data_IF_286740149361
#
_entry.id   IF_286740149361
#
_cell.length_a   1.000
_cell.length_b   1.000
_cell.length_c   1.000
_cell.angle_alpha   90.00
_cell.angle_beta   90.00
_cell.angle_gamma   90.00
#
_symmetry.space_group_name_H-M   'P 1'
#
loop_
_entity.id
_entity.type
_entity.pdbx_description
1 polymer ?
#
# COMPACT_ATOMS: atom_id res chain seq x y z
N UNK A 1 5.53 0.21 8.72
CA UNK A 1 5.96 -0.86 7.74
C UNK A 1 4.05 -1.66 8.09
N UNK A 2 4.12 -2.50 6.81
CA UNK A 2 2.51 -3.45 6.91
C UNK A 2 3.09 -4.10 6.41
N UNK A 3 3.51 -5.38 6.61
CA UNK A 3 3.75 -6.70 6.20
C UNK A 3 2.72 -7.58 4.91
N UNK A 4 3.04 -8.20 3.74
CA UNK A 4 2.16 -8.54 3.18
C UNK A 4 0.80 -8.73 3.71
N UNK A 5 0.13 -10.32 3.78
CA UNK A 5 -1.21 -10.14 4.04
C UNK A 5 -2.04 -9.00 4.99
N UNK A 6 -1.17 -8.36 5.59
CA UNK A 6 -1.79 -7.47 6.42
C UNK A 6 -2.34 -6.13 5.87
N UNK A 7 -2.35 -6.06 4.45
CA UNK A 7 -2.34 -4.83 3.64
C UNK A 7 -4.12 -5.08 3.23
N UNK A 8 -4.67 -6.53 3.44
CA UNK A 8 -6.31 -6.50 3.41
C UNK A 8 -6.87 -5.86 4.33
N UNK A 9 -6.23 -5.65 5.42
CA UNK A 9 -6.89 -5.01 6.40
C UNK A 9 -6.79 -3.39 6.37
N UNK A 10 -8.27 -3.05 6.30
CA UNK A 10 -7.78 -1.17 5.61
C UNK A 10 -7.77 -0.03 7.25
N UNK A 11 -7.83 -1.28 8.58
CA UNK A 11 -7.80 -0.92 9.81
C UNK A 11 -6.17 -0.32 10.19
N UNK A 12 -5.37 -1.36 9.90
CA UNK A 12 -3.97 -1.18 10.13
C UNK A 12 -3.83 -0.07 9.19
N UNK A 13 -3.92 0.08 8.07
CA UNK A 13 -3.29 1.15 7.20
C UNK A 13 -3.83 2.16 7.67
N UNK A 14 -5.19 2.33 8.25
CA UNK A 14 -5.78 3.36 8.95
C UNK A 14 -4.90 4.10 10.31
N UNK A 15 -4.59 2.79 10.99
CA UNK A 15 -3.56 2.67 12.29
C UNK A 15 -2.39 3.73 12.22
N UNK A 16 -1.67 2.74 11.06
CA UNK A 16 -0.58 3.49 10.28
C UNK A 16 -0.83 5.52 10.17
N UNK A 17 -1.43 5.45 9.70
CA UNK A 17 -1.74 7.07 9.18
C UNK A 17 -1.95 8.13 10.17
N UNK A 18 -3.03 7.51 11.42
CA UNK A 18 -3.38 8.36 12.39
C UNK A 18 -2.46 8.14 13.74
N UNK A 19 -0.84 7.64 13.57
CA UNK A 19 0.32 7.69 13.93
C UNK A 19 1.29 8.32 13.41
N UNK A 20 0.79 9.31 12.19
CA UNK A 20 1.77 9.98 11.61
C UNK A 20 2.71 9.45 10.50
N UNK A 21 2.28 8.16 10.35
CA UNK A 21 2.89 7.92 8.85
C UNK A 21 2.74 8.24 7.59
N UNK A 22 3.85 9.08 7.10
CA UNK A 22 4.06 9.81 5.61
C UNK A 22 4.26 9.06 4.65
N UNK A 23 5.12 8.01 4.82
CA UNK A 23 5.42 6.46 4.18
C UNK A 23 5.13 5.42 4.82
N UNK A 24 4.58 4.44 3.95
CA UNK A 24 4.19 3.14 4.02
C UNK A 24 4.80 2.29 3.32
N UNK A 25 5.60 0.93 3.91
CA UNK A 25 6.67 -0.07 3.25
C UNK A 25 5.30 -1.00 3.38
N UNK A 26 5.37 -1.85 1.58
CA UNK A 26 4.71 -3.39 1.87
C UNK A 26 5.25 -4.70 1.33
N UNK A 27 6.15 -4.80 2.10
CA UNK A 27 6.57 -5.96 2.08
C UNK A 27 6.07 -6.96 1.82
N UNK A 28 6.27 -7.88 0.37
CA UNK A 28 5.28 -9.49 0.36
C UNK A 28 6.30 -10.39 -0.32
N UNK A 29 5.45 -11.22 -0.31
CA UNK A 29 5.57 -12.82 -0.87
C UNK A 29 4.36 -13.17 -1.92
N UNK A 30 4.02 -12.38 -2.45
CA UNK A 30 2.32 -12.93 -3.20
C UNK A 30 2.81 -13.45 -4.75
N UNK A 31 1.74 -14.54 -4.48
CA UNK A 31 2.25 -15.20 -6.13
C UNK A 31 0.86 -15.09 -6.41
N UNK A 32 0.73 -15.43 -8.04
CA UNK A 32 -0.27 -15.12 -9.03
C UNK A 32 -1.78 -15.62 -8.54
N UNK A 33 -2.29 -15.27 -9.13
CA UNK A 33 -3.72 -15.34 -8.90
C UNK A 33 -5.14 -14.26 -8.51
N UNK A 34 -5.73 -14.57 -7.62
CA UNK A 34 -7.11 -13.39 -6.99
C UNK A 34 -5.91 -12.11 -6.51
N UNK A 35 -4.60 -12.66 -5.77
CA UNK A 35 -3.97 -11.49 -5.15
C UNK A 35 -3.27 -10.35 -6.23
N UNK A 36 -2.92 -10.85 -7.65
CA UNK A 36 -2.35 -10.36 -8.38
C UNK A 36 -3.53 -8.65 -8.69
N UNK A 37 -5.10 -9.22 -8.68
CA UNK A 37 -5.39 -8.03 -9.10
C UNK A 37 -5.70 -6.99 -7.57
N UNK A 38 -5.64 -7.35 -6.30
CA UNK A 38 -6.12 -7.05 -4.90
C UNK A 38 -4.58 -5.86 -5.04
N UNK A 39 -3.61 -6.13 -5.74
CA UNK A 39 -1.81 -5.78 -5.08
C UNK A 39 -2.21 -4.08 -5.84
N UNK A 40 -3.00 -4.71 -7.17
CA UNK A 40 -3.23 -2.98 -7.89
C UNK A 40 -4.16 -2.04 -7.08
N UNK A 41 -5.06 -2.47 -6.27
CA UNK A 41 -6.34 -1.68 -5.68
C UNK A 41 -5.90 -1.16 -4.68
N UNK A 42 -5.90 -2.29 -3.89
CA UNK A 42 -5.80 -2.13 -2.06
C UNK A 42 -4.67 -1.21 -1.64
N UNK A 43 -3.40 -1.05 -2.11
CA UNK A 43 -2.36 -0.29 -1.66
C UNK A 43 -2.45 1.11 -1.92
N UNK A 44 -3.05 1.72 -3.57
CA UNK A 44 -3.72 2.82 -4.11
C UNK A 44 -4.89 3.26 -2.96
N UNK A 45 -5.96 2.53 -2.52
CA UNK A 45 -6.89 2.82 -1.58
C UNK A 45 -5.82 3.38 -0.12
N UNK A 46 -5.20 2.75 0.18
CA UNK A 46 -4.51 2.45 1.69
C UNK A 46 -4.12 4.42 1.77
N UNK A 47 -3.10 4.57 0.52
CA UNK A 47 -2.61 5.94 0.35
C UNK A 47 -3.82 6.96 -0.17
N UNK A 48 -4.43 6.55 -0.90
CA UNK A 48 -5.91 7.75 -0.79
C UNK A 48 -6.64 8.30 0.45
N UNK A 49 -6.90 6.95 1.28
CA UNK A 49 -7.80 6.98 2.57
C UNK A 49 -6.82 7.87 3.46
N UNK A 50 -5.47 7.65 3.72
CA UNK A 50 -4.46 7.98 4.95
C UNK A 50 -3.57 9.06 3.90
N UNK A 51 -3.90 9.80 2.82
CA UNK A 51 -2.72 11.01 2.35
C UNK A 51 -1.45 10.75 2.83
N UNK A 52 -0.75 9.53 2.66
CA UNK A 52 0.28 9.40 2.19
C UNK A 52 0.87 8.25 1.62
N UNK A 53 2.49 8.13 1.19
CA UNK A 53 3.07 7.14 0.38
C UNK A 53 2.98 5.91 0.31
N UNK A 54 3.19 5.21 -0.49
CA UNK A 54 3.09 3.63 -0.53
C UNK A 54 4.29 3.01 -1.38
N UNK A 55 5.27 2.57 -0.55
CA UNK A 55 6.32 1.94 -1.62
C UNK A 55 5.80 0.27 -1.37
N UNK A 56 5.43 -0.28 -2.40
CA UNK A 56 5.04 -1.88 -2.35
C UNK A 56 6.41 -2.74 -3.16
N UNK A 57 6.58 -3.62 -1.96
CA UNK A 57 8.01 -4.81 -2.89
C UNK A 57 7.66 -5.98 -2.65
N UNK A 58 7.76 -6.98 -3.54
CA UNK A 58 7.19 -8.00 -4.07
C UNK A 58 8.09 -9.06 -4.62
N UNK A 59 8.71 -9.91 -4.20
CA UNK A 59 9.42 -11.41 -4.57
C UNK A 59 8.84 -11.42 -5.73
N UNK A 60 9.74 -11.68 -6.92
CA UNK A 60 9.64 -12.20 -7.98
C UNK A 60 10.14 -13.64 -8.64
N UNK A 61 9.89 -14.54 -9.11
CA UNK A 61 10.19 -15.74 -9.74
C UNK A 61 9.54 -16.99 -9.21
N UNK A 62 9.82 -18.26 -9.60
CA UNK A 62 9.30 -19.05 -9.66
C UNK A 62 10.02 -20.08 -8.39
N UNK A 63 9.35 -20.26 -7.19
CA UNK A 63 10.01 -21.51 -6.01
C UNK A 63 9.85 -22.86 -6.34
N UNK A 64 10.55 -23.49 -6.56
CA UNK A 64 10.97 -25.14 -6.72
C UNK A 64 9.68 -25.71 -5.78
N UNK A 65 9.93 -25.54 -4.52
CA UNK A 65 9.14 -26.71 -3.70
C UNK A 65 7.70 -25.47 -3.62
N UNK A 66 6.99 -26.17 -4.41
CA UNK A 66 5.51 -25.44 -4.08
C UNK A 66 4.59 -24.95 -5.06
N UNK A 67 5.35 -24.75 -6.35
CA UNK A 67 4.98 -23.68 -7.76
C UNK A 67 4.39 -23.10 -7.55
N UNK A 68 4.83 -22.28 -6.40
CA UNK A 68 4.70 -20.39 -6.13
C UNK A 68 5.26 -19.85 -7.64
N UNK A 69 4.37 -19.05 -8.34
CA UNK A 69 4.81 -18.27 -8.99
C UNK A 69 4.71 -16.72 -8.32
N UNK A 70 5.40 -15.88 -8.11
CA UNK A 70 5.68 -14.65 -7.42
C UNK A 70 6.04 -13.98 -8.63
N UNK A 71 4.58 -13.16 -8.60
CA UNK A 71 4.40 -11.97 -10.24
C UNK A 71 5.50 -10.91 -9.77
N UNK A 72 5.95 -9.98 -8.82
CA UNK A 72 6.91 -8.81 -8.92
C UNK A 72 6.14 -7.87 -8.52
N UNK A 73 5.94 -6.75 -10.03
CA UNK A 73 5.05 -5.74 -9.72
C UNK A 73 5.46 -4.97 -9.20
N UNK A 74 6.58 -4.71 -8.28
CA UNK A 74 6.94 -3.58 -7.31
C UNK A 74 6.39 -2.09 -7.27
N UNK A 75 6.22 -0.91 -6.87
CA UNK A 75 5.67 -0.40 -7.07
C UNK A 75 5.91 1.08 -6.04
N UNK A 76 5.52 2.27 -6.63
CA UNK A 76 5.66 3.49 -5.39
C UNK A 76 4.29 4.01 -5.85
N UNK A 77 2.89 4.66 -4.86
CA UNK A 77 1.86 5.29 -4.90
C UNK A 77 2.11 6.66 -4.24
N UNK A 78 1.30 7.50 -4.90
CA UNK A 78 1.22 8.93 -4.43
C UNK A 78 -0.41 9.30 -3.11
N UNK A 79 -0.07 10.15 -2.36
CA UNK A 79 -1.24 10.06 -1.86
C UNK A 79 -2.70 10.29 -2.42
N UNK A 80 -2.70 10.70 -3.52
CA UNK A 80 -3.64 10.73 -4.63
C UNK A 80 -4.15 9.32 -5.42
N UNK A 81 -3.02 8.27 -5.08
CA UNK A 81 -3.44 6.90 -5.50
C UNK A 81 -3.23 6.66 -6.80
N UNK A 82 -1.92 7.47 -7.26
CA UNK A 82 -1.08 7.37 -8.69
C UNK A 82 0.02 6.71 -8.50
N UNK A 83 0.42 6.27 -9.60
CA UNK A 83 1.75 5.35 -8.94
C UNK A 83 2.67 6.25 -9.67
N UNK A 84 3.84 6.60 -8.82
CA UNK A 84 5.24 7.25 -8.89
C UNK A 84 6.07 6.48 -10.44
N UNK A 85 6.11 6.37 -11.24
CA UNK A 85 7.01 5.90 -12.64
C UNK A 85 6.07 4.49 -12.75
N UNK A 86 7.09 3.63 -13.56
CA UNK A 86 6.72 2.60 -13.98
C UNK A 86 6.93 1.34 -13.02
N UNK A 87 5.49 0.49 -12.89
CA UNK A 87 5.87 -0.73 -11.90
C UNK A 87 6.98 -1.70 -12.32
N UNK A 88 7.34 -2.45 -11.58
CA UNK A 88 8.49 -3.12 -11.84
C UNK A 88 8.56 -4.40 -12.38
N UNK A 89 9.24 -5.15 -12.88
CA UNK A 89 9.35 -5.84 -13.89
C UNK A 89 8.33 -7.24 -13.12
N UNK A 90 7.78 -8.21 -14.01
CA UNK A 90 7.35 -9.55 -13.27
C UNK A 90 8.07 -10.68 -12.99
N UNK A 91 8.98 -10.46 -13.04
CA UNK A 91 10.05 -11.51 -14.10
C UNK A 91 11.48 -11.59 -13.34
N UNK A 92 12.20 -10.31 -13.05
CA UNK A 92 13.30 -10.04 -12.79
C UNK A 92 13.27 -8.91 -11.53
N UNK A 93 14.24 -9.02 -10.70
CA UNK A 93 14.78 -8.25 -9.66
C UNK A 93 15.10 -6.93 -10.48
N UNK A 94 14.46 -6.15 -9.91
CA UNK A 94 14.41 -4.85 -9.70
C UNK A 94 14.68 -4.01 -9.14
N UNK A 95 16.05 -2.86 -8.71
CA UNK A 95 15.53 -1.78 -8.20
C UNK A 95 14.87 -0.09 -8.52
N UNK A 96 14.18 0.00 -7.92
CA UNK A 96 13.04 0.89 -8.15
C UNK A 96 13.35 2.17 -7.63
N UNK A 97 13.63 3.24 -8.08
CA UNK A 97 13.97 4.20 -7.11
C UNK A 97 13.18 5.56 -7.95
N UNK A 98 12.58 6.26 -6.54
CA UNK A 98 11.35 8.03 -7.18
C UNK A 98 11.78 8.20 -6.08
N UNK A 99 12.02 9.52 -6.93
CA UNK A 99 11.76 10.95 -6.20
C UNK A 99 10.13 11.22 -5.65
N UNK A 100 9.99 11.52 -4.60
CA UNK A 100 8.64 11.55 -3.45
C UNK A 100 8.80 13.33 -3.37
N UNK A 101 7.64 13.88 -3.50
CA UNK A 101 7.33 15.43 -3.01
C UNK A 101 6.64 14.93 -1.65
N UNK A 102 7.14 15.15 -0.56
CA UNK A 102 6.45 15.02 0.86
C UNK A 102 5.40 16.11 1.01
N UNK A 103 5.78 17.34 0.01
CA UNK A 103 5.06 18.31 0.77
C UNK A 103 3.52 17.82 -0.21
N UNK A 104 3.57 16.95 -1.09
CA UNK A 104 1.84 16.80 -1.73
C UNK A 104 1.17 16.00 -0.48
N UNK A 105 1.49 15.37 0.84
CA UNK A 105 1.00 15.26 1.89
C UNK A 105 -0.19 15.90 2.37
N UNK A 106 0.97 16.94 3.03
CA UNK A 106 -0.27 18.52 3.12
C UNK A 106 -1.25 18.83 2.14
N UNK A 107 -0.84 19.29 1.06
CA UNK A 107 -2.07 19.62 0.10
C UNK A 107 -3.26 18.63 -0.08
N UNK A 108 -3.06 17.13 -0.20
CA UNK A 108 -3.82 16.36 -0.35
C UNK A 108 -4.50 16.39 1.23
N UNK A 109 -3.75 16.80 1.98
CA UNK A 109 -4.95 16.41 3.53
C UNK A 109 -5.64 17.84 3.68
N UNK A 110 -5.18 18.85 3.42
CA UNK A 110 -5.71 20.15 3.45
C UNK A 110 -7.29 19.85 2.19
N UNK A 111 -6.62 19.45 1.15
CA UNK A 111 -8.02 19.03 -0.10
C UNK A 111 -9.27 17.97 0.21
N UNK A 112 -8.56 16.93 0.85
CA UNK A 112 -9.49 15.63 1.67
C UNK A 112 -9.09 15.56 2.96
N UNK A 113 -9.75 15.96 3.91
CA UNK A 113 -10.04 16.10 5.24
C UNK A 113 -10.45 15.13 6.22
N UNK A 114 -9.85 14.06 5.68
CA UNK A 114 -10.76 12.53 5.76
C UNK A 114 -10.31 12.29 7.40
N UNK A 115 -9.20 12.86 8.08
CA UNK A 115 -8.88 12.22 9.01
C UNK A 115 -9.83 13.49 10.20
N UNK A 116 -10.12 14.68 10.03
CA UNK A 116 -10.92 15.27 10.34
C UNK A 116 -12.72 14.67 10.68
N UNK A 117 -12.77 14.18 9.43
CA UNK A 117 -14.31 13.84 8.75
C UNK A 117 -14.76 12.49 9.41
N UNK A 118 -13.70 11.25 10.53
CA UNK A 118 -13.96 10.36 10.83
C UNK A 118 -14.77 10.61 12.06
N UNK A 119 -15.55 9.23 11.45
CA UNK A 119 -16.51 9.43 12.82
C UNK A 119 -16.45 8.24 13.80
N UNK A 120 -15.34 8.60 15.05
CA UNK A 120 -14.60 7.43 15.50
C UNK A 120 -15.89 6.60 16.22
N UNK A 121 -17.05 7.22 16.41
CA UNK A 121 -18.26 7.30 17.56
C UNK A 121 -19.07 6.06 16.62
N UNK A 122 -18.68 5.57 15.66
CA UNK A 122 -19.71 4.93 15.28
C UNK A 122 -18.91 3.65 14.59
N UNK A 123 -17.76 3.43 15.27
CA UNK A 123 -16.92 2.27 14.78
C UNK A 123 -16.25 1.38 15.64
N UNK A 124 -17.33 1.61 16.87
CA UNK A 124 -17.34 0.35 18.09
C UNK A 124 -17.02 -1.35 17.29
N UNK A 125 -17.92 -1.56 16.42
CA UNK A 125 -18.02 -2.93 15.94
C UNK A 125 -16.59 -3.09 15.10
N UNK A 126 -15.33 -2.41 15.13
CA UNK A 126 -14.22 -2.75 14.52
C UNK A 126 -12.96 -3.24 15.69
N UNK A 127 -13.52 -3.02 16.59
CA UNK A 127 -12.57 -3.44 17.97
C UNK A 127 -13.65 -4.09 18.80
N UNK A 128 -14.48 -4.60 18.76
CA UNK A 128 -15.52 -5.38 19.18
C UNK A 128 -14.88 -6.78 19.16
N UNK A 129 -14.82 -8.07 19.80
CA UNK A 129 -14.40 -9.01 19.94
C UNK A 129 -15.34 -9.87 18.93
#
# INVERSE_FOLDING_TARGET
MYICYDRHFPEGARALGLNGAEMVFIPSATSRGLSEYLWRIEQPSHAVANGYFVGTINRVGIEPLGDDDFYGQSYFVDPRGQFIGDVGDAHQEELLVRDMDLSMIEQVRQTWQFYRDRRPDMYDDLVAP
#
